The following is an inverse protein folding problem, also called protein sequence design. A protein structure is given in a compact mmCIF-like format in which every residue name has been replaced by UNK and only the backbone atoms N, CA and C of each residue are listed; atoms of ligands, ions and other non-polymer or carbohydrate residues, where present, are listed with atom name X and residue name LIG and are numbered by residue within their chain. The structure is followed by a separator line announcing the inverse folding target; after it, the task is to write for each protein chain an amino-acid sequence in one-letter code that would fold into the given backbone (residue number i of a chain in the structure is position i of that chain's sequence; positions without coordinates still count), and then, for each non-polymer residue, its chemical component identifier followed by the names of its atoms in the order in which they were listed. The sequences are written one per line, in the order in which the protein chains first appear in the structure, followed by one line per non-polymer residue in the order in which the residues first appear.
data_IF_479932810547
#
_entry.id   IF_479932810547
#
_cell.length_a   1.000
_cell.length_b   1.000
_cell.length_c   1.000
_cell.angle_alpha   90.00
_cell.angle_beta   90.00
_cell.angle_gamma   90.00
#
_symmetry.space_group_name_H-M   'P 1'
#
loop_
_entity.id
_entity.type
_entity.pdbx_description
1 polymer ?
#
# COMPACT_ATOMS: atom_id res chain seq x y z
N UNK A 1 -18.09 4.59 19.72
CA UNK A 1 -19.57 3.78 19.16
C UNK A 1 -18.50 3.97 18.26
N UNK A 2 -18.42 2.70 17.41
CA UNK A 2 -17.21 2.50 16.29
C UNK A 2 -17.72 2.97 15.12
N UNK A 3 -17.41 3.99 14.39
CA UNK A 3 -18.05 4.11 12.90
C UNK A 3 -17.07 3.61 12.40
N UNK A 4 -17.59 2.23 11.44
CA UNK A 4 -17.26 1.23 10.39
C UNK A 4 -16.87 2.15 9.14
N UNK A 5 -16.11 2.05 8.78
CA UNK A 5 -15.72 2.82 7.21
C UNK A 5 -16.68 2.06 6.17
N UNK A 6 -17.43 2.54 5.22
CA UNK A 6 -18.87 1.90 4.59
C UNK A 6 -17.81 0.79 3.48
N UNK A 7 -18.50 -0.18 3.23
CA UNK A 7 -18.24 -1.20 2.25
C UNK A 7 -18.90 -0.47 0.85
N UNK A 8 -17.93 -0.32 -0.12
CA UNK A 8 -18.25 -0.30 -1.61
C UNK A 8 -16.67 0.10 -2.36
N UNK A 9 -16.53 -0.93 -2.97
CA UNK A 9 -15.68 -0.79 -4.49
C UNK A 9 -15.08 -2.51 -4.09
N UNK A 10 -15.58 -2.80 -5.33
CA UNK A 10 -14.84 -4.00 -5.32
C UNK A 10 -13.54 -3.98 -6.66
N UNK A 11 -12.24 -3.72 -5.78
CA UNK A 11 -11.04 -4.82 -6.50
C UNK A 11 -11.00 -5.98 -6.61
N UNK A 12 -11.39 -6.21 -7.44
CA UNK A 12 -11.14 -7.99 -7.58
C UNK A 12 -9.65 -8.79 -6.59
N UNK A 13 -10.43 -9.61 -6.10
CA UNK A 13 -9.46 -10.47 -5.23
C UNK A 13 -9.32 -10.07 -3.52
N UNK A 14 -9.89 -10.94 -3.06
CA UNK A 14 -9.54 -11.30 -1.52
C UNK A 14 -8.12 -11.91 -1.75
N UNK A 15 -6.98 -11.21 -2.48
CA UNK A 15 -6.08 -12.35 -2.74
C UNK A 15 -4.69 -11.76 -1.59
N UNK A 16 -4.54 -12.76 -1.09
CA UNK A 16 -3.63 -12.83 0.15
C UNK A 16 -2.24 -12.82 -0.72
N UNK A 17 -1.45 -12.37 -0.42
CA UNK A 17 -0.15 -12.99 -0.94
C UNK A 17 0.58 -13.81 -0.34
N UNK A 18 0.87 -14.94 -1.45
CA UNK A 18 1.15 -16.08 -0.85
C UNK A 18 3.07 -15.85 -0.19
N UNK A 19 3.57 -14.84 -0.16
CA UNK A 19 4.69 -13.96 0.05
C UNK A 19 5.30 -12.96 -0.76
N UNK A 20 5.65 -12.34 0.38
CA UNK A 20 6.88 -10.86 -0.02
C UNK A 20 7.07 -11.01 -1.40
N UNK A 21 7.78 -11.82 -2.11
CA UNK A 21 7.82 -12.05 -3.20
C UNK A 21 7.20 -12.15 -4.50
N UNK A 22 5.85 -11.81 -3.98
CA UNK A 22 4.54 -12.12 -5.10
C UNK A 22 4.77 -11.29 -6.13
N UNK A 23 4.76 -11.90 -7.63
CA UNK A 23 4.44 -10.74 -8.63
C UNK A 23 3.42 -9.90 -8.77
N UNK A 24 2.45 -9.87 -7.82
CA UNK A 24 1.08 -9.25 -7.78
C UNK A 24 1.51 -7.97 -6.81
N UNK A 25 2.02 -8.02 -6.15
CA UNK A 25 3.04 -6.90 -5.22
C UNK A 25 3.30 -5.92 -5.94
N UNK A 26 4.09 -6.32 -7.29
CA UNK A 26 4.62 -5.11 -7.82
C UNK A 26 3.45 -3.96 -9.08
N UNK A 27 2.25 -4.69 -8.72
CA UNK A 27 0.65 -3.68 -9.44
C UNK A 27 0.70 -3.10 -8.01
N UNK A 28 1.10 -2.77 -7.30
CA UNK A 28 0.92 -1.64 -5.58
C UNK A 28 -0.24 -1.72 -5.35
N UNK A 29 -1.11 -2.72 -5.84
CA UNK A 29 -2.86 -2.47 -5.33
C UNK A 29 -2.92 -3.12 -4.17
N UNK A 30 -1.97 -4.78 -3.60
CA UNK A 30 -2.18 -4.75 -1.65
C UNK A 30 -1.39 -3.72 -0.99
N UNK A 31 -0.05 -2.90 -1.20
CA UNK A 31 0.35 -2.38 -0.64
C UNK A 31 -1.27 -0.59 -0.38
N UNK A 32 -1.16 -0.49 -1.51
CA UNK A 32 -2.34 0.89 -1.05
C UNK A 32 -3.68 0.14 -0.45
N UNK A 33 -4.03 -0.97 -0.34
CA UNK A 33 -5.30 -1.30 0.52
C UNK A 33 -4.56 -1.55 1.94
N UNK A 34 -3.75 -1.89 2.14
CA UNK A 34 -2.81 -1.89 3.76
C UNK A 34 -2.75 -0.48 3.78
N UNK A 35 -2.25 0.30 2.96
CA UNK A 35 -2.00 1.71 3.59
C UNK A 35 -3.70 2.53 3.97
N UNK A 36 -4.59 2.19 3.35
CA UNK A 36 -5.67 2.70 3.51
C UNK A 36 -6.51 1.75 4.42
N UNK A 37 -5.99 0.69 4.71
CA UNK A 37 -6.83 -0.24 5.81
C UNK A 37 -6.17 0.14 7.18
N UNK A 38 -5.17 1.05 7.01
CA UNK A 38 -4.55 1.57 8.56
C UNK A 38 -4.87 3.20 8.66
N UNK A 39 -5.43 3.68 7.59
CA UNK A 39 -5.35 4.73 7.27
C UNK A 39 -6.91 4.82 6.35
N UNK A 40 -7.85 5.09 6.87
CA UNK A 40 -9.20 4.70 6.26
C UNK A 40 -9.38 6.42 5.57
N UNK A 41 -9.25 6.18 3.99
CA UNK A 41 -9.62 7.44 3.36
C UNK A 41 -8.05 8.14 2.79
N UNK A 42 -6.93 7.34 3.15
CA UNK A 42 -5.50 7.99 2.47
C UNK A 42 -5.25 8.03 1.11
N UNK A 43 -5.88 6.80 1.06
CA UNK A 43 -5.85 6.53 -0.80
C UNK A 43 -7.35 6.83 -1.50
N UNK A 44 -6.84 7.24 -2.68
CA UNK A 44 -7.61 7.75 -3.62
C UNK A 44 -7.74 6.36 -5.13
N UNK A 45 -8.60 5.76 -5.12
CA UNK A 45 -8.53 4.83 -6.12
C UNK A 45 -9.11 5.44 -6.86
N UNK A 46 -9.50 6.21 -7.46
CA UNK A 46 -9.86 6.86 -8.69
C UNK A 46 -8.26 7.37 -9.25
N UNK A 47 -7.04 7.39 -8.87
CA UNK A 47 -6.04 7.53 -9.43
C UNK A 47 -5.07 6.01 -9.48
N UNK A 48 -5.66 5.12 -9.20
CA UNK A 48 -4.78 4.03 -8.89
C UNK A 48 -5.26 3.10 -10.28
N UNK A 49 -4.44 2.86 -10.99
CA UNK A 49 -4.23 2.44 -12.31
C UNK A 49 -4.24 0.11 -12.22
N UNK A 50 -4.84 -0.49 -13.20
CA UNK A 50 -5.02 -1.58 -12.85
C UNK A 50 -3.56 -2.44 -12.82
N UNK A 51 -2.64 -1.88 -13.25
CA UNK A 51 -0.96 -2.57 -13.32
C UNK A 51 -0.85 -3.19 -14.15
N UNK A 52 -1.51 -3.70 -15.39
CA UNK A 52 -0.90 -4.04 -16.89
C UNK A 52 0.31 -4.08 -17.11
N UNK A 53 0.70 -2.70 -17.05
CA UNK A 53 2.12 -2.43 -17.77
C UNK A 53 3.20 -1.49 -16.65
N UNK A 54 3.93 -1.55 -17.33
CA UNK A 54 5.21 -1.17 -16.39
C UNK A 54 5.33 0.55 -16.15
N UNK A 55 5.07 0.97 -17.16
CA UNK A 55 4.12 2.29 -16.83
C UNK A 55 3.04 3.04 -15.63
N UNK A 56 2.02 1.97 -15.43
CA UNK A 56 1.09 2.27 -14.37
C UNK A 56 1.74 1.44 -13.33
N UNK A 57 2.47 0.34 -13.26
CA UNK A 57 3.27 -0.18 -11.91
C UNK A 57 3.89 1.18 -10.98
N UNK A 58 4.97 1.74 -12.17
CA UNK A 58 5.83 2.70 -11.39
C UNK A 58 4.28 3.59 -11.00
N UNK A 59 3.87 4.14 -11.79
CA UNK A 59 2.03 5.28 -11.47
C UNK A 59 2.01 5.15 -10.14
N UNK A 60 1.41 3.64 -9.75
CA UNK A 60 0.54 3.30 -8.42
C UNK A 60 2.36 2.96 -7.53
N UNK A 61 3.44 2.84 -7.42
CA UNK A 61 4.33 2.75 -6.68
C UNK A 61 5.08 4.40 -6.48
N UNK A 62 4.86 5.52 -7.00
CA UNK A 62 5.18 6.48 -6.99
C UNK A 62 3.90 7.31 -5.95
N UNK A 63 2.51 6.92 -6.50
CA UNK A 63 1.40 6.71 -5.79
C UNK A 63 1.38 6.64 -4.38
N UNK A 64 1.66 5.25 -4.00
CA UNK A 64 1.78 4.48 -2.67
C UNK A 64 3.06 5.19 -1.86
N UNK A 65 4.78 5.44 -2.24
CA UNK A 65 5.09 6.09 -1.91
C UNK A 65 4.84 7.72 -1.32
N UNK A 66 3.97 8.55 -2.42
CA UNK A 66 3.18 9.54 -1.75
C UNK A 66 2.11 9.58 -0.74
N UNK A 67 1.64 8.75 -0.68
CA UNK A 67 0.53 8.29 0.11
C UNK A 67 0.94 8.05 2.02
N UNK A 68 2.11 6.98 1.82
CA UNK A 68 2.43 6.47 2.91
C UNK A 68 3.22 7.64 3.42
N UNK A 69 4.05 8.50 2.73
CA UNK A 69 4.61 9.56 3.14
C UNK A 69 3.75 10.68 4.04
N UNK A 70 2.40 10.87 3.16
CA UNK A 70 1.56 11.99 3.76
C UNK A 70 1.09 11.26 4.98
N UNK A 71 0.67 10.39 5.29
CA UNK A 71 0.56 9.59 6.59
C UNK A 71 1.38 9.28 7.62
N UNK A 72 2.86 9.84 7.42
CA UNK A 72 3.88 9.65 8.49
C UNK A 72 4.73 8.46 8.73
N UNK A 73 4.08 7.46 7.79
CA UNK A 73 5.24 6.16 7.49
C UNK A 73 6.69 6.36 7.32
N UNK A 74 7.82 6.08 7.85
CA UNK A 74 9.22 6.64 7.81
C UNK A 74 9.60 5.63 6.56
N UNK A 75 9.92 6.01 5.38
CA UNK A 75 10.44 5.33 4.06
C UNK A 75 11.35 6.11 3.69
N UNK A 76 12.14 4.80 3.60
CA UNK A 76 13.47 4.59 2.76
C UNK A 76 13.63 3.86 1.49
N UNK A 77 12.80 3.06 1.23
CA UNK A 77 12.26 2.80 -0.40
C UNK A 77 12.34 3.84 -1.72
N UNK A 78 12.45 3.64 -2.54
CA UNK A 78 12.35 3.78 -4.01
C UNK A 78 10.98 3.38 -4.22
N UNK A 79 10.84 3.70 -5.41
CA UNK A 79 9.48 3.44 -6.11
C UNK A 79 10.09 2.28 -7.52
N UNK A 80 11.41 2.05 -7.32
CA UNK A 80 11.87 1.00 -8.16
C UNK A 80 11.55 -0.15 -7.66
N UNK A 81 12.13 -0.02 -6.30
CA UNK A 81 11.92 -1.16 -5.52
C UNK A 81 10.48 -1.88 -4.85
N UNK A 82 9.68 -1.67 -5.31
CA UNK A 82 8.35 -1.75 -5.09
C UNK A 82 8.03 -2.59 -6.62
N UNK A 83 8.66 -1.50 -7.82
CA UNK A 83 8.32 -2.36 -9.13
C UNK A 83 9.28 -3.50 -9.98
N UNK A 84 10.54 -4.18 -8.60
CA UNK A 84 11.28 -5.05 -8.73
C UNK A 84 11.10 -6.06 -7.62
N UNK A 85 9.56 -5.60 -6.69
CA UNK A 85 9.43 -6.07 -5.63
C UNK A 85 10.66 -7.04 -4.91
N UNK A 86 11.57 -6.03 -4.85
CA UNK A 86 12.20 -5.76 -3.49
C UNK A 86 11.73 -6.68 -1.63
N UNK A 87 12.18 -7.84 -1.68
CA UNK A 87 11.05 -8.56 -0.18
C UNK A 87 11.74 -7.59 0.98
N UNK A 88 13.09 -7.65 1.07
CA UNK A 88 13.87 -6.56 1.98
C UNK A 88 13.06 -5.67 2.53
N UNK A 89 13.08 -4.06 1.07
CA UNK A 89 12.13 -3.09 0.99
C UNK A 89 11.15 -2.94 1.23
N UNK A 90 10.14 -4.07 1.23
CA UNK A 90 8.97 -4.14 1.30
C UNK A 90 8.41 -4.51 2.93
N UNK A 91 9.35 -5.42 3.23
CA UNK A 91 9.29 -5.40 4.52
C UNK A 91 9.37 -4.22 5.40
N UNK A 92 10.22 -3.67 5.08
CA UNK A 92 10.69 -2.36 5.72
C UNK A 92 9.66 -1.48 6.09
N UNK A 93 8.91 -1.51 4.56
CA UNK A 93 8.04 -0.48 4.78
C UNK A 93 6.53 -1.07 5.28
N UNK A 94 6.59 -2.44 6.09
CA UNK A 94 5.19 -3.05 6.21
C UNK A 94 5.70 -2.94 7.81
N UNK A 95 6.75 -2.86 7.92
CA UNK A 95 6.98 -2.90 9.60
C UNK A 95 7.22 -1.68 9.87
N UNK A 96 6.92 -0.42 9.09
CA UNK A 96 6.98 1.20 9.77
C UNK A 96 5.58 1.47 9.26
N UNK A 97 4.78 0.61 8.63
CA UNK A 97 3.18 0.69 8.50
C UNK A 97 2.46 0.54 10.12
N UNK A 98 3.31 -0.61 10.20
CA UNK A 98 2.17 -1.38 11.63
C UNK A 98 2.80 -0.45 12.91
N UNK A 99 4.08 -0.21 12.82
CA UNK A 99 4.74 1.03 13.63
C UNK A 99 3.72 2.24 13.74
N UNK A 100 3.10 2.59 13.05
CA UNK A 100 2.26 4.08 12.67
C UNK A 100 0.75 3.22 13.02
N UNK A 101 0.19 2.58 12.73
CA UNK A 101 -0.80 1.89 13.32
C UNK A 101 -0.91 1.34 14.97
N UNK A 102 0.07 1.00 15.28
CA UNK A 102 0.14 0.84 17.01
C UNK A 102 0.40 2.03 17.28
N UNK A 103 0.94 3.12 16.95
CA UNK A 103 1.52 4.38 17.68
C UNK A 103 0.28 5.17 17.70
N UNK A 104 -1.16 4.74 16.33
CA UNK A 104 -2.38 5.78 16.56
C UNK A 104 -3.18 4.86 17.48
N UNK A 105 -3.07 3.57 17.73
CA UNK A 105 -3.24 3.16 18.72
C UNK A 105 -3.51 3.16 20.29
N UNK A 106 -2.23 3.83 20.41
CA UNK A 106 -1.84 4.16 21.57
C UNK A 106 -2.15 5.56 22.11
N UNK A 107 -2.84 6.44 21.23
CA UNK A 107 -3.20 8.02 21.22
C UNK A 107 -4.58 8.18 21.46
#
# INVERSE_FOLDING_TARGET
AAAAPPAAASVAGRGGVSGLQDAELRKGHFLLRLVDAVVPGAVDWGVVTAGGDDAQCEHNAKYLLSVARKVGCAIFLLWEDVVEVKPKMITTLLGSLMALDKGRAAA
#
